data_IF_660336437965
#
_entry.id   IF_660336437965
#
_cell.length_a   1.000
_cell.length_b   1.000
_cell.length_c   1.000
_cell.angle_alpha   90.00
_cell.angle_beta   90.00
_cell.angle_gamma   90.00
#
_symmetry.space_group_name_H-M   'P 1'
#
loop_
_entity.id
_entity.type
_entity.pdbx_description
1 polymer ?
#
# COMPACT_ATOMS: atom_id res chain seq x y z
N UNK A 1 -11.93 -2.49 -3.93
CA UNK A 1 -10.69 -3.00 -3.29
C UNK A 1 -9.34 -3.10 -4.62
N UNK A 2 -8.45 -2.68 -4.59
CA UNK A 2 -7.26 -2.73 -5.57
C UNK A 2 -6.12 -3.89 -4.89
N UNK A 3 -5.67 -4.12 -5.27
CA UNK A 3 -4.48 -4.98 -4.85
C UNK A 3 -3.28 -5.87 -6.04
N UNK A 4 -2.10 -5.77 -5.56
CA UNK A 4 -1.50 -6.90 -6.95
C UNK A 4 -2.18 -8.49 -7.22
N UNK A 5 -1.78 -8.73 -7.87
CA UNK A 5 -1.74 -10.22 -8.52
C UNK A 5 -0.86 -11.12 -7.78
N UNK A 6 -0.30 -10.98 -6.71
CA UNK A 6 1.06 -12.24 -6.42
C UNK A 6 -0.21 -13.51 -5.86
N UNK A 7 0.65 -13.85 -5.57
CA UNK A 7 -0.09 -15.76 -5.44
C UNK A 7 -1.00 -15.48 -4.09
N UNK A 8 -0.70 -15.07 -3.11
CA UNK A 8 -1.28 -15.23 -2.26
C UNK A 8 -2.56 -14.08 -2.20
N UNK A 9 -2.15 -12.94 -2.66
CA UNK A 9 -3.95 -12.68 -2.95
C UNK A 9 -4.76 -13.41 -3.97
N UNK A 10 -4.32 -14.00 -4.96
CA UNK A 10 -5.12 -14.51 -5.89
C UNK A 10 -5.91 -16.03 -5.44
N UNK A 11 -5.22 -16.17 -4.36
CA UNK A 11 -5.70 -17.89 -3.46
C UNK A 11 -7.04 -17.83 -3.30
N UNK A 12 -7.91 -19.51 -3.19
CA UNK A 12 -9.33 -18.94 -3.59
C UNK A 12 -9.73 -18.87 -2.26
N UNK A 13 -9.03 -19.53 -0.94
CA UNK A 13 -9.38 -18.23 0.69
C UNK A 13 -9.40 -16.77 0.29
N UNK A 14 -8.67 -16.18 -0.30
CA UNK A 14 -8.39 -14.84 -0.37
C UNK A 14 -9.97 -14.07 -1.12
N UNK A 15 -10.12 -14.99 -2.27
CA UNK A 15 -11.05 -14.04 -3.04
C UNK A 15 -12.14 -14.82 -2.86
N UNK A 16 -12.54 -15.79 -1.54
CA UNK A 16 -13.94 -16.20 -0.93
C UNK A 16 -14.13 -15.38 0.04
N UNK A 17 -12.81 -14.47 0.63
CA UNK A 17 -13.78 -13.90 1.60
C UNK A 17 -13.99 -12.66 1.19
N UNK A 18 -13.24 -12.45 0.19
CA UNK A 18 -13.44 -11.02 -0.44
C UNK A 18 -14.86 -11.22 -1.00
N UNK A 19 -15.51 -12.16 -1.95
CA UNK A 19 -17.10 -12.25 -1.81
C UNK A 19 -17.53 -12.12 -1.14
N UNK A 20 -17.10 -12.87 0.31
CA UNK A 20 -18.31 -12.59 1.92
C UNK A 20 -18.32 -11.05 2.18
N UNK A 21 -17.34 -10.13 1.59
CA UNK A 21 -17.42 -8.94 2.67
C UNK A 21 -17.75 -7.92 1.06
N UNK A 22 -18.60 -8.35 0.46
CA UNK A 22 -18.77 -7.76 -0.73
C UNK A 22 -18.14 -6.62 -1.51
N UNK A 23 -16.81 -7.23 -1.52
CA UNK A 23 -15.33 -6.07 -1.58
C UNK A 23 -15.71 -6.03 -3.47
N UNK A 24 -15.90 -5.31 -4.86
CA UNK A 24 -15.81 -5.40 -5.99
C UNK A 24 -14.53 -5.38 -5.77
N UNK A 25 -13.66 -6.07 -6.71
CA UNK A 25 -11.89 -6.55 -7.07
C UNK A 25 -11.94 -5.69 -8.17
N UNK A 26 -10.81 -4.65 -8.01
CA UNK A 26 -10.01 -3.58 -9.38
C UNK A 26 -9.16 -4.80 -10.46
N UNK A 27 -9.66 -4.95 -11.51
CA UNK A 27 -8.44 -5.54 -12.02
C UNK A 27 -7.16 -5.18 -12.11
N UNK A 28 -6.13 -5.57 -12.23
CA UNK A 28 -4.77 -5.48 -11.69
C UNK A 28 -3.85 -5.86 -13.07
N UNK A 29 -3.15 -5.21 -13.77
CA UNK A 29 -2.49 -6.00 -14.93
C UNK A 29 -1.16 -6.88 -14.04
N UNK A 30 -0.81 -7.82 -14.51
CA UNK A 30 0.18 -8.91 -14.67
C UNK A 30 1.73 -7.75 -14.27
N UNK A 31 2.36 -7.83 -13.12
CA UNK A 31 3.98 -7.41 -12.85
C UNK A 31 3.84 -5.88 -13.60
N UNK A 32 2.72 -4.76 -12.66
CA UNK A 32 3.12 -3.76 -12.81
C UNK A 32 2.92 -3.21 -11.74
N UNK A 33 4.03 -2.77 -10.74
CA UNK A 33 4.10 -2.24 -9.58
C UNK A 33 4.11 -0.97 -10.18
N UNK A 34 4.47 -0.03 -11.20
CA UNK A 34 4.08 1.47 -11.41
C UNK A 34 2.80 2.01 -11.22
N UNK A 35 1.86 0.45 -11.50
CA UNK A 35 0.56 0.92 -11.49
C UNK A 35 -0.42 1.10 -9.35
N UNK A 36 0.93 0.28 -8.86
CA UNK A 36 0.03 0.44 -7.61
C UNK A 36 0.50 1.82 -6.38
N UNK A 37 -0.52 2.92 -6.18
CA UNK A 37 0.06 4.25 -5.65
C UNK A 37 0.88 4.17 -3.89
N UNK A 38 0.47 2.86 -3.53
CA UNK A 38 1.23 2.27 -2.28
C UNK A 38 2.88 2.21 -2.68
N UNK A 39 2.84 1.57 -3.97
CA UNK A 39 4.03 0.83 -3.90
C UNK A 39 5.28 2.37 -4.40
N UNK A 40 4.47 3.53 -4.98
CA UNK A 40 5.14 4.51 -5.71
C UNK A 40 5.13 5.69 -4.92
N UNK A 41 4.25 5.92 -4.35
CA UNK A 41 3.91 7.26 -3.15
C UNK A 41 4.27 6.93 -1.86
N UNK A 42 3.32 5.82 -1.33
CA UNK A 42 3.54 5.59 0.33
C UNK A 42 4.62 5.07 0.87
N UNK A 43 5.37 4.23 0.10
CA UNK A 43 6.31 3.62 0.04
C UNK A 43 7.67 3.79 0.35
N UNK A 44 7.66 4.74 -0.97
CA UNK A 44 9.12 5.80 -1.30
C UNK A 44 8.94 6.57 -0.34
N UNK A 45 7.82 7.68 0.00
CA UNK A 45 7.68 8.66 1.01
C UNK A 45 8.21 7.74 2.53
N UNK A 46 7.55 6.50 3.21
CA UNK A 46 7.93 5.82 4.34
C UNK A 46 9.26 5.96 4.10
N UNK A 47 10.15 4.97 3.14
CA UNK A 47 11.57 5.10 2.61
C UNK A 47 12.88 5.98 3.09
N UNK A 48 11.99 7.05 2.81
CA UNK A 48 12.95 8.41 3.28
C UNK A 48 12.62 8.95 4.03
N UNK A 49 11.94 7.87 4.74
CA UNK A 49 11.59 8.37 6.91
C UNK A 49 12.90 7.28 7.27
N UNK A 50 12.71 6.00 6.89
CA UNK A 50 13.79 5.02 7.49
C UNK A 50 15.12 4.66 6.99
N UNK A 51 15.38 5.27 5.71
CA UNK A 51 16.68 5.20 5.28
C UNK A 51 18.10 5.98 5.81
N UNK A 52 17.73 6.21 6.86
CA UNK A 52 18.82 6.97 8.12
C UNK A 52 18.60 6.32 9.49
N UNK A 53 17.91 5.45 9.40
CA UNK A 53 17.25 4.63 10.88
C UNK A 53 18.17 3.23 10.96
N UNK A 54 19.11 3.25 11.67
CA UNK A 54 19.29 1.39 12.42
C UNK A 54 18.09 1.28 13.83
N UNK A 55 17.91 0.34 13.57
CA UNK A 55 16.66 -0.30 14.33
C UNK A 55 16.89 -1.23 15.23
N UNK A 56 17.06 -1.54 16.63
CA UNK A 56 17.07 -2.19 17.49
C UNK A 56 16.10 -3.56 17.79
N UNK A 57 15.22 -3.17 17.64
CA UNK A 57 14.09 -3.68 17.32
C UNK A 57 12.50 -3.86 17.17
N UNK A 58 11.79 -4.51 17.15
CA UNK A 58 10.32 -4.04 16.05
C UNK A 58 9.54 -3.36 16.59
N UNK A 59 9.79 -3.15 17.79
CA UNK A 59 9.25 -1.60 18.86
C UNK A 59 9.30 -0.69 18.04
N UNK A 60 10.57 -0.20 18.17
CA UNK A 60 11.09 1.09 17.10
C UNK A 60 10.53 1.54 15.65
N UNK A 61 10.46 0.27 15.29
CA UNK A 61 9.60 0.32 13.85
C UNK A 61 8.20 0.37 13.56
N UNK A 62 7.37 0.01 14.89
CA UNK A 62 6.29 0.38 14.72
C UNK A 62 6.03 1.52 15.25
N UNK A 63 6.34 1.98 16.41
CA UNK A 63 6.57 3.56 16.73
C UNK A 63 7.08 4.26 15.46
N UNK A 64 8.17 4.16 15.03
CA UNK A 64 7.69 5.16 13.86
C UNK A 64 7.22 5.24 12.58
N UNK A 65 6.61 3.68 12.49
CA UNK A 65 5.30 3.73 11.63
C UNK A 65 4.54 4.58 11.79
N UNK A 66 4.00 4.18 13.01
CA UNK A 66 2.33 5.20 13.92
C UNK A 66 2.82 6.38 13.80
N UNK A 67 3.79 6.91 14.31
CA UNK A 67 4.80 8.18 14.23
C UNK A 67 4.77 8.82 12.30
N UNK A 68 4.89 8.14 11.13
CA UNK A 68 5.20 8.30 10.45
C UNK A 68 3.73 8.78 9.53
N UNK A 69 2.81 7.69 10.02
CA UNK A 69 1.02 7.86 9.99
C UNK A 69 0.09 8.79 10.12
N UNK A 70 0.80 8.80 11.53
CA UNK A 70 -0.25 10.28 12.37
C UNK A 70 0.58 11.57 12.00
N UNK A 71 1.74 11.34 11.01
CA UNK A 71 2.16 12.67 10.87
C UNK A 71 1.20 13.30 9.09
N UNK A 72 0.94 12.11 8.29
CA UNK A 72 0.34 12.82 7.25
C UNK A 72 -1.30 13.11 7.61
N UNK A 73 -1.42 13.87 6.77
CA UNK A 73 -2.97 14.95 6.32
C UNK A 73 -3.74 14.15 5.00
N UNK A 74 -5.20 14.29 5.35
CA UNK A 74 -5.91 13.67 3.98
C UNK A 74 -5.42 14.23 2.98
N UNK A 75 -4.84 15.09 2.71
CA UNK A 75 -4.26 15.51 1.22
C UNK A 75 -3.23 14.49 0.42
N UNK A 76 -2.30 14.30 1.39
CA UNK A 76 -1.54 13.07 1.10
C UNK A 76 -2.20 12.01 0.67
N UNK A 77 -3.20 11.36 1.47
CA UNK A 77 -4.01 9.99 0.84
C UNK A 77 -4.77 10.02 -0.23
N UNK A 78 -5.42 11.79 -0.05
CA UNK A 78 -6.15 11.63 -1.41
C UNK A 78 -5.27 11.98 -2.75
N UNK A 79 -3.88 12.71 -2.69
CA UNK A 79 -2.94 12.44 -3.61
C UNK A 79 -2.25 11.34 -3.64
N UNK A 80 -2.17 10.45 -2.68
CA UNK A 80 -1.60 9.29 -3.73
C UNK A 80 -2.96 8.38 -4.29
N UNK A 81 -4.20 8.23 -3.95
CA UNK A 81 -5.16 7.69 -4.44
C UNK A 81 -5.46 8.71 -5.91
N UNK A 82 -5.24 10.10 -6.19
CA UNK A 82 -5.23 10.53 -7.46
C UNK A 82 -4.54 10.36 -8.00
N UNK A 83 -3.65 10.26 -7.71
CA UNK A 83 -2.28 9.39 -8.31
C UNK A 83 -2.84 8.42 -9.72
N UNK A 84 -3.75 7.57 -9.08
CA UNK A 84 -4.17 6.51 -10.10
C UNK A 84 -4.37 6.46 -11.45
N UNK A 85 -4.95 7.49 -11.93
CA UNK A 85 -5.64 7.53 -13.28
C UNK A 85 -4.21 8.03 -14.00
N UNK A 86 -3.49 9.29 -14.03
CA UNK A 86 -2.65 9.65 -14.25
C UNK A 86 -1.52 8.55 -15.06
N UNK A 87 -1.48 7.27 -15.17
CA UNK A 87 -0.19 6.46 -15.09
C UNK A 87 -0.49 4.82 -16.06
N UNK A 88 -1.98 5.22 -16.30
CA UNK A 88 -3.15 3.93 -16.96
C UNK A 88 -2.89 4.30 -18.49
#
# INVERSE_FOLDING_TARGET
FHQDNKRPHTSLLTRQKLLLLEWDILRHPPYSPDLVPSDYYLFRSLQNVLDCKAYTSNKEVKNDLDQFYASKDQNFYESVIMLLPERG
#
